data_IF_602375636356
#
_entry.id   IF_602375636356
#
_cell.length_a   1.000
_cell.length_b   1.000
_cell.length_c   1.000
_cell.angle_alpha   90.00
_cell.angle_beta   90.00
_cell.angle_gamma   90.00
#
_symmetry.space_group_name_H-M   'P 1'
#
loop_
_entity.id
_entity.type
_entity.pdbx_description
1 polymer ?
#
# COMPACT_ATOMS: atom_id res chain seq x y z
N UNK A 1 18.49 36.27 58.44
CA UNK A 1 18.23 35.06 57.58
C UNK A 1 17.73 35.49 56.43
N UNK A 2 18.17 35.45 54.95
CA UNK A 2 18.09 35.53 54.54
C UNK A 2 17.67 34.00 53.01
N UNK A 3 16.73 33.51 53.04
CA UNK A 3 16.93 32.23 52.40
C UNK A 3 17.25 31.83 50.76
N UNK A 4 17.78 31.27 50.26
CA UNK A 4 18.46 30.93 49.34
C UNK A 4 17.19 30.16 48.79
N UNK A 5 16.54 30.60 48.15
CA UNK A 5 15.50 30.35 46.81
C UNK A 5 15.33 29.46 45.72
N UNK A 6 15.29 28.20 45.84
CA UNK A 6 16.04 27.05 44.44
C UNK A 6 14.77 27.17 43.98
N UNK A 7 15.01 27.75 42.22
CA UNK A 7 14.16 27.65 41.54
C UNK A 7 13.94 25.95 40.82
N UNK A 8 13.31 25.97 40.86
CA UNK A 8 12.61 24.48 39.88
C UNK A 8 12.73 24.42 38.28
N UNK A 9 13.73 24.20 37.97
CA UNK A 9 13.42 24.57 36.12
C UNK A 9 12.86 23.23 35.87
N UNK A 10 11.68 22.84 35.82
CA UNK A 10 11.34 21.61 34.49
C UNK A 10 12.27 21.48 33.34
N UNK A 11 12.52 20.42 33.09
CA UNK A 11 12.96 20.13 31.63
C UNK A 11 11.47 19.89 30.71
N UNK A 12 11.29 21.06 29.78
CA UNK A 12 10.06 20.90 28.98
C UNK A 12 10.22 20.25 27.80
N UNK A 13 11.02 19.86 27.14
CA UNK A 13 11.47 19.69 25.86
C UNK A 13 11.54 18.06 25.59
N UNK A 14 12.43 17.34 26.78
CA UNK A 14 12.91 16.11 26.67
C UNK A 14 12.37 14.70 25.73
N UNK A 15 10.96 14.85 25.74
CA UNK A 15 9.82 14.04 25.09
C UNK A 15 9.32 14.44 24.16
N UNK A 16 9.60 15.88 23.13
CA UNK A 16 9.41 15.81 21.68
C UNK A 16 10.43 15.45 20.92
N UNK A 17 11.07 14.14 21.16
CA UNK A 17 12.08 13.91 20.39
C UNK A 17 11.62 12.86 18.77
N UNK A 18 11.67 13.48 17.77
CA UNK A 18 11.33 12.94 16.79
C UNK A 18 11.91 12.23 16.65
N UNK A 19 11.36 10.90 16.20
CA UNK A 19 12.21 9.71 15.72
C UNK A 19 12.62 9.72 14.71
N UNK A 20 14.20 10.09 14.54
CA UNK A 20 15.18 9.73 13.46
C UNK A 20 14.95 8.24 12.80
N UNK A 21 14.84 8.38 11.18
CA UNK A 21 14.27 7.47 10.56
C UNK A 21 13.60 7.34 9.90
N UNK A 22 12.72 6.08 9.25
CA UNK A 22 12.04 6.12 7.84
C UNK A 22 10.60 7.38 8.78
N UNK A 23 10.17 8.04 7.74
CA UNK A 23 9.03 9.16 7.55
C UNK A 23 8.07 8.38 7.90
N UNK A 24 7.13 9.03 8.75
CA UNK A 24 5.92 8.93 9.06
C UNK A 24 4.84 9.16 8.12
N UNK A 25 3.80 8.86 8.23
CA UNK A 25 2.69 9.07 7.27
C UNK A 25 2.31 10.35 7.59
N UNK A 26 2.92 11.22 9.06
CA UNK A 26 2.23 12.34 9.16
C UNK A 26 3.77 13.63 8.39
N UNK A 27 4.93 13.32 8.24
CA UNK A 27 5.66 13.67 8.02
C UNK A 27 5.94 13.68 6.95
N UNK A 28 5.25 12.38 5.66
CA UNK A 28 5.90 11.82 4.38
C UNK A 28 5.64 13.14 3.52
N UNK A 29 4.19 13.33 3.31
CA UNK A 29 3.19 14.03 2.05
C UNK A 29 3.74 15.77 1.83
N UNK A 30 4.87 16.04 1.66
CA UNK A 30 4.89 17.75 1.66
C UNK A 30 5.63 18.00 0.51
N UNK A 31 6.20 17.12 -0.68
CA UNK A 31 6.82 17.71 -1.67
C UNK A 31 6.73 17.06 -2.79
N UNK A 32 7.17 17.43 -3.64
CA UNK A 32 6.79 17.00 -4.94
C UNK A 32 7.19 15.51 -5.36
N UNK A 33 8.56 15.74 -4.55
CA UNK A 33 9.21 13.56 -4.79
C UNK A 33 8.64 12.90 -3.46
N UNK A 34 7.82 13.54 -2.82
CA UNK A 34 6.64 12.80 -1.67
C UNK A 34 6.16 11.91 -2.45
N UNK A 35 5.17 12.72 -3.19
CA UNK A 35 3.93 12.80 -4.07
C UNK A 35 4.08 11.92 -5.37
N UNK A 36 5.61 11.97 -5.64
CA UNK A 36 6.15 10.65 -7.06
C UNK A 36 6.25 9.58 -6.46
N UNK A 37 7.16 9.21 -5.28
CA UNK A 37 7.55 8.15 -4.61
C UNK A 37 6.57 7.33 -3.87
N UNK A 38 5.36 8.05 -2.93
CA UNK A 38 4.32 7.50 -2.88
C UNK A 38 3.19 7.37 -3.53
N UNK A 39 2.90 7.74 -4.90
CA UNK A 39 2.23 7.49 -5.96
C UNK A 39 2.74 6.32 -6.66
N UNK A 40 4.19 6.10 -6.81
CA UNK A 40 4.93 5.08 -7.54
C UNK A 40 4.49 3.87 -6.78
N UNK A 41 4.65 3.86 -5.41
CA UNK A 41 3.98 2.55 -4.74
C UNK A 41 3.24 1.81 -4.68
N UNK A 42 2.12 2.41 -5.80
CA UNK A 42 0.77 1.62 -6.25
C UNK A 42 1.16 0.84 -7.39
N UNK A 43 2.44 1.11 -8.20
CA UNK A 43 2.64 0.35 -9.31
C UNK A 43 3.44 -1.43 -8.75
N UNK A 44 4.06 -0.79 -7.73
CA UNK A 44 4.86 -1.60 -7.05
C UNK A 44 4.62 -3.44 -6.98
N UNK A 45 3.20 -3.70 -6.64
CA UNK A 45 2.40 -4.94 -6.99
C UNK A 45 1.82 -5.09 -8.45
N UNK A 46 1.94 -4.50 -9.48
CA UNK A 46 1.81 -4.55 -10.97
C UNK A 46 3.32 -5.21 -11.38
N UNK A 47 4.53 -5.14 -11.22
CA UNK A 47 5.08 -5.99 -11.43
C UNK A 47 5.43 -7.14 -11.06
N UNK A 48 4.40 -7.32 -9.98
CA UNK A 48 4.73 -9.02 -9.22
C UNK A 48 4.45 -10.30 -9.97
N UNK A 49 4.36 -11.23 -10.16
CA UNK A 49 3.98 -12.16 -11.04
C UNK A 49 2.84 -12.78 -10.60
N UNK A 50 2.70 -12.91 -9.02
CA UNK A 50 1.58 -12.74 -8.21
C UNK A 50 0.32 -11.74 -8.34
N UNK A 51 0.25 -10.79 -9.50
CA UNK A 51 -0.45 -9.81 -9.56
C UNK A 51 -1.14 -10.04 -10.91
N UNK A 52 -1.10 -9.35 -11.82
CA UNK A 52 -1.36 -9.45 -13.03
C UNK A 52 -0.54 -9.50 -13.95
N UNK A 53 0.59 -11.07 -13.36
CA UNK A 53 1.38 -11.65 -14.64
C UNK A 53 0.88 -13.11 -14.51
N UNK A 54 1.07 -13.75 -13.71
CA UNK A 54 0.53 -15.27 -13.45
C UNK A 54 -1.02 -15.34 -12.58
N UNK A 55 -0.87 -14.78 -11.65
CA UNK A 55 -1.35 -14.74 -10.10
C UNK A 55 -2.71 -14.51 -10.60
N UNK A 56 -3.15 -13.29 -11.08
CA UNK A 56 -4.36 -12.99 -11.66
C UNK A 56 -5.22 -14.13 -12.75
N UNK A 57 -4.78 -14.91 -13.38
CA UNK A 57 -4.86 -15.81 -14.58
C UNK A 57 -5.17 -17.11 -14.36
N UNK A 58 -5.04 -17.56 -12.44
CA UNK A 58 -5.33 -18.77 -12.13
C UNK A 58 -6.82 -18.92 -12.12
N UNK A 59 -7.59 -17.47 -11.67
CA UNK A 59 -9.06 -17.39 -11.91
C UNK A 59 -9.40 -17.60 -13.21
N UNK A 60 -9.14 -18.10 -13.89
CA UNK A 60 -9.15 -18.62 -15.66
C UNK A 60 -9.31 -19.56 -15.72
N UNK A 61 -8.88 -20.53 -14.47
CA UNK A 61 -8.92 -22.02 -14.44
C UNK A 61 -10.70 -22.24 -13.88
N UNK A 62 -11.69 -21.22 -13.39
CA UNK A 62 -13.05 -21.27 -13.19
C UNK A 62 -13.53 -21.37 -14.58
N UNK A 63 -12.89 -21.16 -15.48
CA UNK A 63 -13.43 -21.19 -16.70
C UNK A 63 -13.50 -22.23 -18.32
N UNK A 64 -13.82 -22.49 -18.63
CA UNK A 64 -13.85 -23.45 -20.21
C UNK A 64 -12.97 -23.11 -21.34
N UNK A 65 -11.97 -21.80 -20.69
CA UNK A 65 -10.79 -21.43 -21.41
C UNK A 65 -9.64 -22.14 -21.47
N UNK A 66 -9.42 -22.25 -20.21
CA UNK A 66 -7.88 -22.89 -20.33
C UNK A 66 -8.05 -24.64 -18.90
N UNK A 67 -7.15 -25.10 -19.25
CA UNK A 67 -6.87 -26.51 -18.30
C UNK A 67 -5.22 -26.09 -17.66
N UNK A 68 -5.17 -26.61 -17.06
CA UNK A 68 -3.76 -26.75 -16.07
C UNK A 68 -3.24 -27.87 -16.80
N UNK A 69 -2.12 -27.56 -17.26
CA UNK A 69 -1.24 -29.03 -17.98
C UNK A 69 -0.49 -30.16 -17.12
N UNK A 70 -0.79 -29.72 -16.04
CA UNK A 70 -0.01 -30.12 -14.88
C UNK A 70 -1.09 -30.59 -13.53
N UNK A 71 -1.15 -32.18 -13.42
CA UNK A 71 -2.12 -32.42 -11.69
C UNK A 71 -1.41 -31.42 -10.95
N UNK A 72 -2.14 -30.57 -10.38
CA UNK A 72 -2.29 -29.30 -9.00
C UNK A 72 -3.86 -29.02 -8.66
N UNK A 73 -3.57 -29.35 -7.33
CA UNK A 73 -4.93 -29.48 -6.40
C UNK A 73 -5.68 -27.91 -6.51
N UNK A 74 -4.66 -27.11 -6.61
CA UNK A 74 -5.66 -25.77 -6.24
C UNK A 74 -6.63 -25.41 -7.73
N UNK A 75 -5.71 -25.44 -8.73
CA UNK A 75 -6.62 -25.39 -10.01
C UNK A 75 -7.71 -26.46 -10.31
N UNK A 76 -7.22 -27.26 -9.99
CA UNK A 76 -8.60 -28.37 -9.85
C UNK A 76 -9.63 -28.05 -9.25
N UNK A 77 -9.31 -27.68 -7.94
CA UNK A 77 -10.56 -26.99 -6.71
C UNK A 77 -11.06 -25.80 -7.69
N UNK A 78 -10.20 -25.05 -8.43
CA UNK A 78 -11.19 -23.74 -8.93
C UNK A 78 -11.71 -24.51 -9.95
N UNK A 79 -11.69 -25.29 -10.75
CA UNK A 79 -11.96 -25.57 -12.47
C UNK A 79 -13.16 -26.72 -11.66
N UNK A 80 -13.01 -26.79 -10.36
CA UNK A 80 -14.20 -27.58 -10.25
C UNK A 80 -15.11 -27.34 -9.47
N UNK A 81 -15.14 -25.76 -8.93
CA UNK A 81 -15.94 -25.33 -7.95
C UNK A 81 -16.13 -25.66 -6.88
N UNK A 82 -15.12 -26.46 -6.54
CA UNK A 82 -14.85 -27.36 -5.01
C UNK A 82 -14.99 -26.08 -3.64
N UNK A 83 -16.58 -26.39 -2.80
CA UNK A 83 -16.76 -25.60 -1.88
C UNK A 83 -16.18 -25.84 -0.35
N UNK A 84 -15.39 -26.96 -0.86
CA UNK A 84 -14.44 -26.97 0.12
C UNK A 84 -12.98 -26.22 0.29
N UNK A 85 -12.93 -25.87 -0.96
CA UNK A 85 -11.70 -24.68 -1.18
C UNK A 85 -11.89 -23.06 -1.04
N UNK A 86 -11.39 -22.65 -0.12
CA UNK A 86 -11.37 -21.82 0.67
C UNK A 86 -10.06 -21.03 0.22
N UNK A 87 -10.01 -20.61 -1.27
CA UNK A 87 -9.23 -19.18 -1.63
C UNK A 87 -7.96 -19.73 -0.82
N UNK A 88 -7.27 -20.88 -1.06
CA UNK A 88 -5.64 -21.27 -0.75
C UNK A 88 -4.90 -21.12 -1.67
N UNK A 89 -3.52 -21.11 -1.43
CA UNK A 89 -2.29 -21.06 -2.67
C UNK A 89 -2.82 -19.55 -3.48
N UNK A 90 -2.82 -20.11 -5.04
CA UNK A 90 -2.02 -18.94 -6.00
C UNK A 90 -3.65 -18.11 -5.98
N UNK A 91 -4.45 -18.42 -5.36
CA UNK A 91 -5.78 -17.64 -5.20
C UNK A 91 -6.33 -16.94 -4.23
N UNK A 92 -5.38 -17.02 -3.30
CA UNK A 92 -5.16 -16.38 -1.99
C UNK A 92 -4.94 -14.93 -1.83
N UNK A 93 -3.57 -14.66 -2.47
CA UNK A 93 -2.86 -13.38 -2.17
C UNK A 93 -3.44 -12.24 -2.90
N UNK A 94 -4.34 -12.67 -4.07
CA UNK A 94 -5.17 -11.53 -4.65
C UNK A 94 -5.91 -10.40 -4.04
N UNK A 95 -6.74 -10.70 -3.27
CA UNK A 95 -7.51 -9.85 -2.68
C UNK A 95 -6.63 -8.69 -1.78
N UNK A 96 -5.32 -9.45 -0.94
CA UNK A 96 -4.51 -8.61 -0.07
C UNK A 96 -3.63 -7.29 -1.18
N UNK A 97 -3.06 -8.16 -2.48
CA UNK A 97 -2.33 -7.05 -3.07
C UNK A 97 -3.31 -6.13 -3.74
N UNK A 98 -4.87 -6.17 -3.92
CA UNK A 98 -5.70 -5.35 -4.25
C UNK A 98 -5.82 -4.38 -3.22
N UNK A 99 -6.12 -4.42 -2.22
CA UNK A 99 -6.08 -3.81 -1.34
C UNK A 99 -5.03 -2.78 -0.80
N UNK A 100 -3.97 -3.21 -1.04
CA UNK A 100 -2.80 -2.86 -0.79
C UNK A 100 -2.40 -1.63 -1.73
N UNK A 101 -3.12 -1.57 -3.20
CA UNK A 101 -2.89 -0.65 -3.92
C UNK A 101 -4.41 0.19 -3.80
N UNK A 102 -5.19 0.43 -3.62
CA UNK A 102 -6.25 0.78 -3.03
C UNK A 102 -6.02 1.43 -2.04
N UNK A 103 -5.17 0.94 -0.91
CA UNK A 103 -4.84 1.70 0.25
C UNK A 103 -3.49 3.39 0.13
N UNK A 104 -2.77 2.76 -1.07
CA UNK A 104 -1.47 3.66 -1.69
C UNK A 104 -2.68 4.42 -2.28
N UNK A 105 -3.67 4.27 -3.05
CA UNK A 105 -4.10 5.38 -3.73
C UNK A 105 -4.94 6.10 -3.06
N UNK A 106 -5.60 5.64 -2.10
CA UNK A 106 -6.72 6.53 -0.86
C UNK A 106 -5.25 7.03 -0.04
N UNK A 107 -4.55 7.11 0.32
CA UNK A 107 -3.16 7.73 0.70
C UNK A 107 -2.93 9.04 -0.54
N UNK A 108 -3.06 8.88 -1.32
CA UNK A 108 -2.08 9.80 -2.85
C UNK A 108 -3.47 11.05 -2.62
N UNK A 109 -4.86 10.67 -3.04
CA UNK A 109 -6.04 10.88 -2.78
C UNK A 109 -6.43 12.11 -1.63
N UNK A 110 -6.07 11.61 -0.10
CA UNK A 110 -6.06 12.29 0.74
C UNK A 110 -5.08 13.35 1.71
N UNK A 111 -3.66 13.27 0.27
CA UNK A 111 -2.49 13.92 1.64
C UNK A 111 -2.81 15.30 0.06
N UNK A 112 -2.80 14.80 -1.22
CA UNK A 112 -2.47 15.42 -2.45
C UNK A 112 -2.48 16.95 -2.09
N UNK A 113 -3.60 17.87 -1.20
CA UNK A 113 -3.96 18.83 -1.22
C UNK A 113 -2.39 19.67 -0.07
N UNK A 114 -2.17 18.79 0.77
CA UNK A 114 -1.00 19.51 1.74
C UNK A 114 0.32 19.11 1.30
N UNK A 115 0.54 18.80 0.04
CA UNK A 115 1.82 18.56 -0.97
C UNK A 115 1.60 19.78 -1.42
N UNK A 116 3.54 20.58 -1.84
CA UNK A 116 3.71 21.39 -2.41
C UNK A 116 4.32 21.28 -4.03
N UNK A 117 3.25 21.18 -4.66
CA UNK A 117 3.25 20.73 -6.29
C UNK A 117 2.98 21.18 -7.25
N UNK A 118 3.27 21.50 -8.19
CA UNK A 118 2.56 22.19 -9.75
C UNK A 118 0.99 21.64 -9.56
N UNK A 119 -0.12 22.60 -9.89
CA UNK A 119 -1.47 21.39 -10.24
C UNK A 119 -1.48 20.70 -11.62
N UNK A 120 -0.21 20.52 -12.46
CA UNK A 120 0.03 19.54 -13.21
C UNK A 120 -0.05 18.44 -12.94
N UNK A 121 1.20 18.47 -11.61
CA UNK A 121 1.92 16.88 -11.27
C UNK A 121 0.82 16.83 -10.26
N UNK A 122 0.27 17.13 -9.69
CA UNK A 122 -1.04 17.42 -8.62
C UNK A 122 -2.20 16.23 -9.22
N UNK A 123 -2.72 16.78 -10.27
CA UNK A 123 -3.28 16.30 -11.33
C UNK A 123 -3.29 14.83 -12.00
N UNK A 124 -2.46 14.91 -12.58
CA UNK A 124 -1.88 13.62 -13.07
C UNK A 124 -1.63 12.31 -11.87
N UNK A 125 -0.84 12.36 -10.54
CA UNK A 125 -0.45 11.22 -9.93
C UNK A 125 -2.70 11.35 -9.30
N UNK A 126 -2.99 12.32 -9.09
CA UNK A 126 -4.20 12.35 -8.56
C UNK A 126 -5.60 11.17 -9.72
N UNK A 127 -4.98 11.90 -10.97
CA UNK A 127 -5.58 10.81 -11.48
C UNK A 127 -5.47 8.99 -11.86
N UNK A 128 -3.67 9.09 -11.81
CA UNK A 128 -3.13 7.80 -12.05
C UNK A 128 -3.86 6.88 -10.32
N UNK A 129 -4.20 7.75 -9.16
CA UNK A 129 -4.67 7.14 -8.07
C UNK A 129 -6.28 6.69 -8.53
N UNK A 130 -7.20 7.68 -9.11
CA UNK A 130 -8.34 6.98 -9.45
C UNK A 130 -8.59 6.06 -10.71
N UNK A 131 -7.57 5.88 -11.43
CA UNK A 131 -7.27 4.58 -12.52
C UNK A 131 -7.36 3.95 -12.00
#
# INVERSE_FOLDING_TARGET
MSGISVMLLSCIGELDVQPEGTPTEASFWKTENDLITGANAMYRPLADSEFYGRGLFWFINASDDMVTGRSKSEPDNAKNFSSNYIAAGDLETQWNKRYTVIGVANRVIRNIDNIQASATVKNKYLGEAFL
#
